data_IF_360304631688
#
_entry.id   IF_360304631688
#
_cell.length_a   1.000
_cell.length_b   1.000
_cell.length_c   1.000
_cell.angle_alpha   90.00
_cell.angle_beta   90.00
_cell.angle_gamma   90.00
#
_symmetry.space_group_name_H-M   'P 1'
#
loop_
_entity.id
_entity.type
_entity.pdbx_description
1 polymer ?
#
# COMPACT_ATOMS: atom_id res chain seq x y z
N UNK A 1 27.19 4.92 8.73
CA UNK A 1 25.56 5.54 9.22
C UNK A 1 24.73 6.33 8.77
N UNK A 2 24.52 5.31 7.96
CA UNK A 2 22.95 6.15 6.91
C UNK A 2 21.95 5.77 7.09
N UNK A 3 21.02 6.91 7.56
CA UNK A 3 19.43 6.36 7.64
C UNK A 3 19.11 5.50 6.40
N UNK A 4 18.36 4.13 7.05
CA UNK A 4 18.36 3.40 5.88
C UNK A 4 16.83 2.99 6.28
N UNK A 5 15.94 2.93 5.05
CA UNK A 5 14.60 2.69 5.05
C UNK A 5 14.39 1.93 4.67
N UNK A 6 13.59 0.58 5.42
CA UNK A 6 13.54 -0.78 4.99
C UNK A 6 11.56 -0.97 4.93
N UNK A 7 11.51 -1.63 4.06
CA UNK A 7 9.66 -1.48 4.01
C UNK A 7 9.13 -3.11 3.70
N UNK A 8 8.23 -3.08 3.97
CA UNK A 8 7.66 -4.47 4.32
C UNK A 8 5.97 -4.57 3.55
N UNK A 9 5.48 -5.37 2.60
CA UNK A 9 4.52 -5.80 2.43
C UNK A 9 4.13 -6.83 3.82
N UNK A 10 2.55 -6.75 4.24
CA UNK A 10 2.46 -7.73 5.10
C UNK A 10 1.27 -8.13 4.54
N UNK A 11 0.59 -10.03 4.19
CA UNK A 11 -0.29 -10.53 3.65
C UNK A 11 -1.01 -10.95 4.63
N UNK A 12 -2.05 -10.98 5.05
CA UNK A 12 -2.36 -12.41 5.30
C UNK A 12 -3.96 -13.08 4.82
N UNK A 13 -3.81 -14.11 4.95
CA UNK A 13 -4.80 -15.17 4.07
C UNK A 13 -5.67 -15.78 4.86
N UNK A 14 -7.00 -15.34 5.18
CA UNK A 14 -7.94 -15.92 5.75
C UNK A 14 -8.92 -17.04 5.10
N UNK A 15 -8.90 -16.95 3.42
CA UNK A 15 -9.74 -17.61 2.43
C UNK A 15 -8.98 -17.71 0.83
N UNK A 16 -9.69 -18.07 0.50
CA UNK A 16 -8.68 -18.03 -0.86
C UNK A 16 -8.87 -16.68 -1.29
N UNK A 17 -10.04 -16.10 -1.20
CA UNK A 17 -10.78 -14.63 -1.66
C UNK A 17 -10.61 -13.67 -0.67
N UNK A 18 -10.54 -13.99 0.36
CA UNK A 18 -10.28 -13.29 1.72
C UNK A 18 -8.50 -12.63 2.23
N UNK A 19 -8.28 -11.88 1.94
CA UNK A 19 -6.67 -11.29 2.02
C UNK A 19 -6.73 -9.82 2.92
N UNK A 20 -5.69 -9.94 3.60
CA UNK A 20 -5.53 -8.96 4.44
C UNK A 20 -3.94 -8.44 3.64
N UNK A 21 -4.26 -6.87 3.96
CA UNK A 21 -2.68 -6.48 2.82
C UNK A 21 -2.51 -5.03 3.81
N UNK A 22 -1.17 -5.23 4.32
CA UNK A 22 -0.94 -3.86 4.81
C UNK A 22 0.88 -3.71 4.53
N UNK A 23 1.42 -2.66 5.57
CA UNK A 23 2.66 -2.57 5.21
C UNK A 23 3.62 -1.99 6.80
N UNK A 24 4.73 -2.16 6.70
CA UNK A 24 5.58 -1.68 7.61
C UNK A 24 6.82 -0.97 7.42
N UNK A 25 7.16 0.13 7.82
CA UNK A 25 8.66 0.75 7.00
C UNK A 25 9.27 1.37 8.23
N UNK A 26 10.49 0.71 8.85
CA UNK A 26 11.43 1.37 9.30
C UNK A 26 12.79 2.56 9.00
N UNK A 27 12.83 3.30 9.62
CA UNK A 27 13.00 5.08 8.37
C UNK A 27 14.92 4.79 9.47
N UNK A 28 15.08 3.87 10.19
CA UNK A 28 16.15 4.01 11.09
C UNK A 28 15.70 5.13 12.44
N UNK A 29 15.04 5.27 13.03
CA UNK A 29 14.43 5.82 13.97
C UNK A 29 13.21 5.59 14.50
N UNK A 30 11.89 5.52 13.68
CA UNK A 30 10.72 5.16 14.03
C UNK A 30 10.27 3.44 13.06
N UNK A 31 9.58 3.03 13.65
CA UNK A 31 8.42 1.96 12.56
C UNK A 31 6.97 2.74 12.83
N UNK A 32 7.10 2.95 11.28
CA UNK A 32 5.52 2.98 10.86
C UNK A 32 4.99 1.96 10.55
N UNK A 33 3.53 2.14 10.60
CA UNK A 33 2.60 0.71 10.33
C UNK A 33 1.58 1.71 9.29
N UNK A 34 1.22 1.19 8.11
CA UNK A 34 0.08 1.25 7.68
C UNK A 34 -1.32 0.74 8.23
N UNK A 35 -2.23 1.37 7.98
CA UNK A 35 -3.23 0.29 8.31
C UNK A 35 -3.69 -1.33 7.41
N UNK A 36 -4.49 -2.24 8.22
CA UNK A 36 -5.10 -3.07 7.75
C UNK A 36 -5.66 -3.12 6.78
N UNK A 37 -6.06 -3.43 5.55
CA UNK A 37 -6.98 -3.28 4.42
C UNK A 37 -7.60 -4.80 4.22
N UNK A 38 -8.84 -4.88 3.77
CA UNK A 38 -9.64 -6.38 3.93
C UNK A 38 -9.63 -6.16 2.40
N UNK A 39 -9.34 -7.43 1.65
CA UNK A 39 -9.28 -7.57 0.15
C UNK A 39 -10.14 -8.98 0.32
N UNK A 40 -11.41 -8.49 -0.50
CA UNK A 40 -12.21 -9.72 -0.57
C UNK A 40 -12.34 -9.92 -2.11
N UNK A 41 -12.11 -9.73 -2.99
CA UNK A 41 -12.17 -9.47 -4.24
C UNK A 41 -10.83 -9.40 -5.19
N UNK A 42 -10.03 -10.39 -4.85
CA UNK A 42 -8.73 -10.34 -5.28
C UNK A 42 -9.25 -10.49 -7.08
N UNK A 43 -8.42 -9.44 -7.85
CA UNK A 43 -8.52 -9.99 -9.08
C UNK A 43 -7.39 -10.30 -9.85
N UNK A 44 -6.29 -9.19 -9.52
CA UNK A 44 -5.10 -9.71 -10.05
C UNK A 44 -3.73 -9.76 -9.17
N UNK A 45 -3.00 -10.45 -8.67
CA UNK A 45 -2.14 -10.39 -7.67
C UNK A 45 -0.83 -9.94 -8.46
N UNK A 46 -0.59 -9.56 -9.72
CA UNK A 46 0.14 -9.29 -9.92
C UNK A 46 0.33 -8.02 -9.92
N UNK A 47 2.01 -8.13 -10.15
CA UNK A 47 2.08 -6.38 -10.14
C UNK A 47 1.87 -5.54 -8.59
N UNK A 48 1.49 -6.33 -7.80
CA UNK A 48 1.54 -5.63 -6.16
C UNK A 48 2.41 -4.77 -5.59
N UNK A 49 3.56 -5.88 -6.05
CA UNK A 49 4.72 -5.68 -5.51
C UNK A 49 5.72 -4.32 -5.93
N UNK A 50 5.47 -3.86 -7.14
CA UNK A 50 6.23 -3.28 -8.06
C UNK A 50 5.17 -1.61 -7.53
N UNK A 51 3.52 -1.91 -7.64
CA UNK A 51 2.89 -0.59 -7.16
C UNK A 51 3.28 -0.25 -5.63
N UNK A 52 3.52 -0.96 -5.31
CA UNK A 52 4.04 -0.84 -3.43
C UNK A 52 5.40 -0.19 -3.30
N UNK A 53 6.37 -0.99 -4.24
CA UNK A 53 7.53 0.07 -4.61
C UNK A 53 7.43 1.39 -5.19
N UNK A 54 6.78 1.65 -6.23
CA UNK A 54 6.73 2.65 -6.73
C UNK A 54 5.67 3.75 -6.39
N UNK A 55 4.60 3.23 -5.44
CA UNK A 55 4.21 3.60 -4.53
C UNK A 55 4.61 4.59 -3.48
N UNK A 56 5.87 3.82 -2.59
CA UNK A 56 6.57 4.37 -1.85
C UNK A 56 7.70 5.43 -2.26
N UNK A 57 7.84 5.29 -3.81
CA UNK A 57 9.14 6.33 -3.76
C UNK A 57 8.52 7.63 -4.57
N UNK A 58 7.28 7.29 -4.82
CA UNK A 58 6.43 8.30 -4.90
C UNK A 58 6.15 9.50 -3.45
N UNK A 59 5.69 8.42 -2.64
CA UNK A 59 5.63 9.17 -1.30
C UNK A 59 6.88 9.77 -0.79
N UNK A 60 7.59 9.29 -0.82
CA UNK A 60 8.96 9.25 0.12
C UNK A 60 9.51 11.09 -1.07
N UNK A 61 9.50 10.99 -2.19
CA UNK A 61 10.02 12.40 -2.48
C UNK A 61 8.57 13.24 -2.92
N UNK A 62 7.51 12.91 -2.58
CA UNK A 62 6.69 13.77 -2.23
C UNK A 62 6.38 14.48 -0.87
N UNK A 63 6.86 13.54 0.51
CA UNK A 63 6.44 13.49 1.58
C UNK A 63 7.77 13.43 2.51
N UNK A 64 8.97 14.12 1.98
CA UNK A 64 9.56 13.62 2.17
C UNK A 64 10.29 13.67 4.00
N UNK A 65 9.21 14.11 4.51
CA UNK A 65 9.64 14.66 6.16
C UNK A 65 8.24 13.59 6.96
N UNK A 66 7.22 12.85 6.16
CA UNK A 66 6.63 11.83 6.87
C UNK A 66 6.71 10.68 5.71
N UNK A 67 7.19 9.95 6.71
CA UNK A 67 7.39 8.46 6.29
C UNK A 67 6.42 7.65 6.17
N UNK A 68 5.55 8.05 7.57
CA UNK A 68 4.44 7.11 7.70
C UNK A 68 3.16 7.42 6.60
N UNK A 69 2.95 8.64 6.20
CA UNK A 69 2.35 8.56 5.17
C UNK A 69 2.69 8.34 3.48
N UNK A 70 4.24 8.17 3.42
CA UNK A 70 4.62 7.72 2.42
C UNK A 70 4.01 6.16 2.05
N UNK A 71 4.23 5.72 3.61
CA UNK A 71 3.80 4.03 3.61
C UNK A 71 2.31 3.74 3.43
N UNK A 72 1.74 4.83 3.92
CA UNK A 72 0.27 4.13 3.76
C UNK A 72 -0.17 4.63 2.29
N UNK A 73 0.33 5.38 1.48
CA UNK A 73 0.25 6.20 0.25
C UNK A 73 0.81 4.39 -0.23
N UNK A 74 1.74 4.19 -0.43
CA UNK A 74 2.53 3.09 -0.95
C UNK A 74 1.23 1.52 -0.81
N UNK A 75 1.21 1.39 0.45
CA UNK A 75 0.18 0.43 1.05
C UNK A 75 -1.06 0.67 0.20
N UNK A 76 -1.95 1.90 0.26
CA UNK A 76 -3.27 2.02 -0.52
C UNK A 76 -2.87 1.55 -1.89
N UNK A 77 -1.69 2.44 -2.35
CA UNK A 77 -1.81 1.95 -4.16
C UNK A 77 -1.85 0.47 -4.45
N UNK A 78 -0.42 -0.25 -3.56
CA UNK A 78 -0.93 -1.94 -4.03
C UNK A 78 -2.02 -2.57 -3.38
N UNK A 79 -2.74 -2.13 -2.67
CA UNK A 79 -3.89 -2.56 -2.07
C UNK A 79 -5.20 -2.07 -3.22
N UNK A 80 -5.14 -1.42 -3.77
CA UNK A 80 -5.82 -1.08 -5.18
C UNK A 80 -5.46 -2.00 -6.33
N UNK A 81 -4.06 -2.12 -6.69
CA UNK A 81 -3.75 -2.66 -7.46
C UNK A 81 -4.42 -4.49 -7.76
N UNK A 82 -4.43 -4.73 -6.05
CA UNK A 82 -5.38 -6.19 -6.57
C UNK A 82 -6.56 -6.29 -6.60
N UNK A 83 -7.51 -4.83 -7.11
CA UNK A 83 -8.42 -4.82 -7.77
C UNK A 83 -8.74 -4.46 -9.08
N UNK A 84 -7.39 -4.54 -9.01
CA UNK A 84 -7.94 -4.19 -10.78
C UNK A 84 -7.21 -4.93 -12.03
N UNK A 85 -8.03 -5.59 -13.05
CA UNK A 85 -7.27 -6.38 -13.83
C UNK A 85 -6.14 -6.23 -15.13
N UNK A 86 -5.21 -7.17 -15.38
CA UNK A 86 -4.59 -6.89 -16.28
C UNK A 86 -2.77 -5.88 -15.00
N UNK A 87 -2.18 -6.15 -15.92
CA UNK A 87 -0.74 -5.82 -15.96
C UNK A 87 0.13 -4.42 -15.70
N UNK A 88 -1.29 -3.45 -15.65
CA UNK A 88 -1.11 -2.12 -16.15
C UNK A 88 -1.12 -1.32 -15.11
N UNK A 89 -0.54 -0.27 -14.73
CA UNK A 89 -1.36 0.06 -13.58
C UNK A 89 -2.20 1.38 -13.90
N UNK A 90 -3.28 1.30 -13.55
CA UNK A 90 -4.45 2.16 -13.98
C UNK A 90 -4.64 3.33 -12.06
N UNK A 91 -4.23 2.81 -11.61
CA UNK A 91 -4.50 3.46 -10.36
C UNK A 91 -3.86 5.02 -10.58
N UNK A 92 -5.02 6.26 -10.22
CA UNK A 92 -4.41 7.31 -10.40
C UNK A 92 -3.84 7.56 -8.51
N UNK A 93 -2.96 8.75 -9.04
CA UNK A 93 -2.82 9.35 -7.56
C UNK A 93 -4.08 9.65 -6.72
N UNK A 94 -5.37 10.18 -7.22
CA UNK A 94 -6.56 10.41 -6.02
C UNK A 94 -6.88 9.49 -5.58
N UNK A 95 -7.28 8.28 -6.44
CA UNK A 95 -7.96 7.24 -5.99
C UNK A 95 -7.27 6.37 -5.28
N UNK A 96 -5.60 6.45 -5.09
CA UNK A 96 -4.70 6.50 -3.66
C UNK A 96 -5.29 7.27 -2.51
N UNK A 97 -5.13 8.24 -2.78
CA UNK A 97 -5.20 9.19 -1.37
C UNK A 97 -6.95 9.54 -1.10
N UNK A 98 -7.93 8.89 -1.88
CA UNK A 98 -9.21 8.58 -1.35
C UNK A 98 -8.97 7.59 -0.50
N UNK A 99 -8.74 6.56 -0.95
CA UNK A 99 -8.47 4.84 -0.23
C UNK A 99 -7.71 5.31 1.00
N UNK A 100 -6.49 6.23 0.86
CA UNK A 100 -5.79 5.85 2.00
C UNK A 100 -6.27 7.03 3.28
N UNK A 101 -7.52 8.14 3.05
CA UNK A 101 -7.92 8.93 3.81
C UNK A 101 -9.57 8.55 4.21
N UNK A 102 -9.84 7.93 3.07
CA UNK A 102 -11.33 7.92 3.50
C UNK A 102 -11.56 6.27 4.97
N UNK A 103 -11.42 5.38 3.97
CA UNK A 103 -11.90 3.97 4.87
C UNK A 103 -10.84 2.95 5.39
N UNK A 104 -10.94 3.42 7.14
CA UNK A 104 -10.09 3.31 7.97
C UNK A 104 -10.40 1.74 8.52
N UNK A 105 -11.41 0.86 7.70
CA UNK A 105 -11.37 -0.29 8.17
C UNK A 105 -10.83 -0.94 6.48
N UNK A 106 -10.46 -0.16 5.66
CA UNK A 106 -9.58 -0.68 4.50
C UNK A 106 -10.43 -1.76 3.60
N UNK A 107 -11.78 -1.48 3.35
CA UNK A 107 -12.81 -2.13 2.53
C UNK A 107 -12.69 -1.29 0.98
N UNK A 108 -11.83 -1.89 0.16
CA UNK A 108 -12.00 -0.76 -1.35
C UNK A 108 -13.08 -1.78 -2.32
N UNK A 109 -13.32 -0.25 -2.34
CA UNK A 109 -15.02 -0.32 -3.65
C UNK A 109 -14.44 0.31 -4.56
N UNK A 110 -14.62 -0.19 -5.99
CA UNK A 110 -14.46 -0.15 -6.98
C UNK A 110 -15.42 -0.42 -8.07
#
# INVERSE_FOLDING_TARGET
PQARIIAFTLRGSLSADHNTWSGILWDGKTLHTAPVYDITHIVDRIGAGDSFAGGLIYGLLTWPSDHGKALRFATAASCLKHTIHGDFNRVTVKEVETLMEGDASGRVNR
#
